data_IF_371736800004
#
_entry.id   IF_371736800004
#
_cell.length_a   1.000
_cell.length_b   1.000
_cell.length_c   1.000
_cell.angle_alpha   90.00
_cell.angle_beta   90.00
_cell.angle_gamma   90.00
#
_symmetry.space_group_name_H-M   'P 1'
#
loop_
_entity.id
_entity.type
_entity.pdbx_description
1 polymer ?
#
# COMPACT_ATOMS: atom_id res chain seq x y z
N UNK A 1 5.60 -12.45 -8.05
CA UNK A 1 5.54 -11.63 -8.93
C UNK A 1 4.34 -10.42 -9.01
N UNK A 2 4.36 -9.57 -9.40
CA UNK A 2 3.53 -8.55 -9.31
C UNK A 2 2.90 -8.87 -10.34
N UNK A 3 1.23 -9.12 -10.68
CA UNK A 3 0.42 -9.00 -11.86
C UNK A 3 -0.76 -8.34 -11.08
N UNK A 4 -0.36 -7.10 -12.20
CA UNK A 4 -1.75 -5.81 -12.41
C UNK A 4 -1.14 -4.43 -11.72
N UNK A 5 -2.24 -3.54 -11.94
CA UNK A 5 -1.89 -2.22 -11.28
C UNK A 5 -1.64 -1.86 -9.71
N UNK A 6 -1.49 -3.36 -9.20
CA UNK A 6 -1.08 -3.53 -7.47
C UNK A 6 -0.07 -3.83 -7.16
N UNK A 7 1.23 -3.05 -6.39
CA UNK A 7 2.09 -3.80 -5.75
C UNK A 7 2.27 -3.54 -4.55
N UNK A 8 2.66 -4.99 -3.79
CA UNK A 8 2.50 -5.36 -2.46
C UNK A 8 4.04 -5.40 -1.99
N UNK A 9 4.28 -4.58 -0.94
CA UNK A 9 5.21 -3.97 -0.60
C UNK A 9 5.55 -5.12 1.18
N UNK A 10 6.58 -5.72 1.56
CA UNK A 10 6.96 -6.31 2.53
C UNK A 10 7.79 -5.87 3.11
N UNK A 11 7.66 -4.72 4.47
CA UNK A 11 8.59 -4.61 5.30
C UNK A 11 9.57 -5.37 5.94
N UNK A 12 11.22 -5.22 5.91
CA UNK A 12 12.03 -6.36 6.83
C UNK A 12 11.95 -6.29 7.90
N UNK A 13 11.34 -5.83 8.57
CA UNK A 13 11.34 -5.63 10.18
C UNK A 13 10.13 -5.88 11.14
N UNK A 14 8.91 -5.33 9.71
CA UNK A 14 7.71 -5.60 10.33
C UNK A 14 6.60 -6.42 9.62
N UNK A 15 6.23 -7.44 10.18
CA UNK A 15 5.05 -8.55 9.78
C UNK A 15 3.82 -7.92 8.95
N UNK A 16 4.01 -8.03 7.87
CA UNK A 16 2.81 -7.61 6.97
C UNK A 16 3.02 -7.62 5.75
N UNK A 17 2.09 -7.40 5.06
CA UNK A 17 2.49 -7.22 3.09
C UNK A 17 0.73 -5.61 2.94
N UNK A 18 1.98 -4.91 2.53
CA UNK A 18 0.92 -3.67 2.13
C UNK A 18 1.02 -3.47 0.82
N UNK A 19 -0.44 -3.23 0.45
CA UNK A 19 -1.20 -3.34 -1.09
C UNK A 19 -0.89 -2.01 -2.09
N UNK A 20 -0.32 -1.77 -1.97
CA UNK A 20 -0.53 -0.21 -2.99
C UNK A 20 -1.06 0.04 -4.12
N UNK A 21 -2.04 0.39 -4.57
CA UNK A 21 -2.64 0.77 -6.08
C UNK A 21 -1.26 1.41 -6.95
N UNK A 22 -1.24 0.91 -8.19
CA UNK A 22 -0.37 1.31 -8.62
C UNK A 22 -0.78 1.72 -10.50
N UNK A 23 -2.14 3.21 -10.19
CA UNK A 23 -2.59 3.64 -11.39
C UNK A 23 -1.97 5.21 -11.29
N UNK A 24 -1.76 5.69 -12.76
CA UNK A 24 -1.09 7.40 -12.18
C UNK A 24 -2.34 8.40 -11.74
N UNK A 25 -1.77 9.25 -11.34
CA UNK A 25 -3.49 10.32 -10.34
C UNK A 25 -3.60 9.76 -9.01
N UNK A 26 -4.21 10.76 -8.24
CA UNK A 26 -4.12 10.79 -7.05
C UNK A 26 -4.89 9.99 -6.73
N UNK A 27 -4.58 9.65 -5.10
CA UNK A 27 -4.91 8.85 -4.18
C UNK A 27 -6.36 9.08 -3.70
N UNK A 28 -7.57 8.68 -3.54
CA UNK A 28 -8.90 8.86 -2.77
C UNK A 28 -7.86 9.05 -1.25
N UNK A 29 -8.80 9.86 -0.41
CA UNK A 29 -7.81 10.08 1.19
C UNK A 29 -7.96 8.48 1.77
N UNK A 30 -9.15 7.92 1.44
CA UNK A 30 -9.60 6.86 2.57
C UNK A 30 -8.64 5.91 1.96
N UNK A 31 -8.11 5.65 0.77
CA UNK A 31 -7.24 4.55 0.33
C UNK A 31 -5.88 4.97 0.65
N UNK A 32 -5.66 6.22 0.94
CA UNK A 32 -4.16 6.73 1.38
C UNK A 32 -4.39 6.49 2.95
N UNK A 33 -5.10 6.79 3.78
CA UNK A 33 -5.24 6.32 5.29
C UNK A 33 -5.15 4.82 5.25
N UNK A 34 -6.21 4.00 4.80
CA UNK A 34 -5.90 2.58 4.53
C UNK A 34 -4.69 2.22 4.56
N UNK A 35 -3.59 2.34 3.58
CA UNK A 35 -2.23 2.54 3.14
C UNK A 35 -1.23 2.82 4.69
N UNK A 36 -1.80 4.16 4.81
CA UNK A 36 -1.01 4.61 6.17
C UNK A 36 -1.59 3.97 7.66
N UNK A 37 -2.59 3.55 7.76
CA UNK A 37 -2.81 2.55 8.92
C UNK A 37 -2.28 1.20 8.73
N UNK A 38 -1.75 0.52 7.44
CA UNK A 38 -1.43 -0.83 7.34
C UNK A 38 0.03 -0.44 7.51
N UNK A 39 1.04 0.51 7.08
CA UNK A 39 1.94 0.69 7.42
C UNK A 39 2.25 0.77 8.89
N UNK A 40 1.10 1.03 9.38
CA UNK A 40 1.53 2.14 11.10
C UNK A 40 2.27 3.35 11.48
N UNK A 41 1.69 4.16 10.11
CA UNK A 41 2.17 5.49 9.79
C UNK A 41 0.89 6.32 10.55
N UNK A 42 -0.34 5.67 11.09
CA UNK A 42 -1.11 6.53 11.65
C UNK A 42 -2.03 5.76 12.34
#
# INVERSE_FOLDING_TARGET
MQKGSHLQLVHPFKRGKITIPMHSGDLKPATLHSILRQAGLK
#
